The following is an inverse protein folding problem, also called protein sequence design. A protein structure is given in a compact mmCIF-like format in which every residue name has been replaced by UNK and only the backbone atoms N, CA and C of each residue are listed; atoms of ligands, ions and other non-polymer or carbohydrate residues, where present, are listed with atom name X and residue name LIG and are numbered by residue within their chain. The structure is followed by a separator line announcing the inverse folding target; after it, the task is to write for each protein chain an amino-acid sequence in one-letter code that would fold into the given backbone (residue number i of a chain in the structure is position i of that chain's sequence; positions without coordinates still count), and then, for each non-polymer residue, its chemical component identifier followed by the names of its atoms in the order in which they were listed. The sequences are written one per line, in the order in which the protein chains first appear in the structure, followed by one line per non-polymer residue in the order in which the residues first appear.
data_IF_481684075539
#
_entry.id   IF_481684075539
#
_cell.length_a   1.000
_cell.length_b   1.000
_cell.length_c   1.000
_cell.angle_alpha   90.00
_cell.angle_beta   90.00
_cell.angle_gamma   90.00
#
_symmetry.space_group_name_H-M   'P 1'
#
loop_
_entity.id
_entity.type
_entity.pdbx_description
1 polymer ?
#
# COMPACT_ATOMS: atom_id res chain seq x y z
N UNK A 1 9.41 9.20 17.55
CA UNK A 1 10.40 8.06 18.09
C UNK A 1 11.07 7.76 16.33
N UNK A 2 12.68 8.20 16.56
CA UNK A 2 13.42 7.81 15.60
C UNK A 2 13.67 6.16 15.47
N UNK A 3 13.57 6.05 14.25
CA UNK A 3 13.75 4.30 13.76
C UNK A 3 15.74 4.19 14.25
N UNK A 4 15.74 3.27 15.09
CA UNK A 4 17.08 3.17 15.64
C UNK A 4 18.21 2.75 14.65
N UNK A 5 18.19 1.66 13.72
CA UNK A 5 18.68 0.96 13.14
C UNK A 5 19.33 1.69 11.69
N UNK A 6 20.11 1.18 11.03
CA UNK A 6 20.09 2.07 9.48
C UNK A 6 19.53 1.17 8.61
N UNK A 7 19.00 2.04 7.49
CA UNK A 7 18.59 2.25 6.78
C UNK A 7 19.10 2.28 5.25
N UNK A 8 18.52 0.57 4.46
CA UNK A 8 19.50 0.47 3.06
C UNK A 8 19.03 1.45 2.16
N UNK A 9 19.67 2.12 1.32
CA UNK A 9 19.82 3.00 0.35
C UNK A 9 18.38 2.89 -0.72
N UNK A 10 17.66 1.75 -0.93
CA UNK A 10 16.49 1.22 -1.42
C UNK A 10 15.70 2.23 -1.12
N UNK A 11 15.63 2.33 0.44
CA UNK A 11 14.17 2.90 1.04
C UNK A 11 14.52 4.31 1.07
N UNK A 12 15.74 5.28 0.94
CA UNK A 12 16.24 6.69 1.03
C UNK A 12 15.16 7.29 0.29
N UNK A 13 15.02 7.25 -0.96
CA UNK A 13 14.30 7.71 -1.57
C UNK A 13 12.93 6.55 -2.21
N UNK A 14 12.31 6.38 -1.61
CA UNK A 14 11.48 5.40 -1.87
C UNK A 14 9.96 6.16 -2.44
N UNK A 15 9.53 5.78 -3.55
CA UNK A 15 8.68 6.88 -4.57
C UNK A 15 6.81 6.39 -4.38
N UNK A 16 6.13 7.05 -4.18
CA UNK A 16 4.68 6.67 -4.17
C UNK A 16 4.08 7.10 -5.25
N UNK A 17 3.62 6.81 -5.93
CA UNK A 17 2.54 7.07 -6.80
C UNK A 17 1.23 6.94 -6.41
N UNK A 18 0.24 7.80 -6.30
CA UNK A 18 -1.38 7.78 -5.76
C UNK A 18 -2.08 7.89 -7.14
N UNK A 19 -2.57 6.84 -7.01
CA UNK A 19 -3.69 6.34 -8.34
C UNK A 19 -5.33 6.96 -8.04
N UNK A 20 -5.47 7.83 -8.35
CA UNK A 20 -6.93 8.07 -7.30
C UNK A 20 -8.32 7.45 -8.88
N UNK A 21 -8.67 6.33 -8.15
CA UNK A 21 -9.59 5.56 -8.52
C UNK A 21 -11.35 6.27 -8.46
N UNK A 22 -11.59 6.76 -7.09
CA UNK A 22 -12.74 7.54 -6.55
C UNK A 22 -12.41 8.17 -5.19
N UNK A 23 -12.90 9.58 -5.90
CA UNK A 23 -13.00 10.69 -5.33
C UNK A 23 -14.33 11.18 -4.36
N UNK A 24 -15.23 9.86 -4.15
CA UNK A 24 -16.33 9.63 -3.93
C UNK A 24 -16.07 10.17 -2.27
N UNK A 25 -17.42 9.79 -1.30
CA UNK A 25 -17.23 10.30 0.14
C UNK A 25 -16.96 8.95 0.28
N UNK A 26 -15.79 8.96 1.72
CA UNK A 26 -15.09 7.78 2.33
C UNK A 26 -16.84 7.16 2.73
N UNK A 27 -16.72 6.35 2.22
CA UNK A 27 -17.46 5.56 2.68
C UNK A 27 -17.44 5.19 4.54
N UNK A 28 -16.38 4.97 4.79
CA UNK A 28 -15.87 4.82 6.16
C UNK A 28 -15.21 5.42 6.68
N UNK A 29 -15.30 6.29 7.84
CA UNK A 29 -14.53 6.88 8.40
C UNK A 29 -13.79 6.02 9.61
N UNK A 30 -12.10 6.98 8.98
CA UNK A 30 -11.16 5.49 10.37
C UNK A 30 -11.52 5.47 11.25
N UNK A 31 -12.16 6.34 12.15
CA UNK A 31 -12.34 6.13 13.70
C UNK A 31 -13.72 5.08 13.64
N UNK A 32 -14.59 4.99 12.61
CA UNK A 32 -15.91 3.77 12.72
C UNK A 32 -15.20 2.38 12.55
N UNK A 33 -13.68 2.26 11.10
CA UNK A 33 -13.09 1.27 11.02
C UNK A 33 -12.08 0.79 11.70
N UNK A 34 -12.04 1.22 12.88
CA UNK A 34 -10.75 0.86 14.22
C UNK A 34 -11.91 0.34 15.02
N UNK A 35 -13.42 1.23 15.19
CA UNK A 35 -14.31 0.31 16.33
C UNK A 35 -14.63 -0.88 15.50
N UNK A 36 -14.82 -1.27 14.95
CA UNK A 36 -14.96 -1.94 14.26
C UNK A 36 -13.89 -3.64 14.59
N UNK A 37 -12.77 -3.25 14.66
CA UNK A 37 -11.94 -4.25 14.75
C UNK A 37 -12.26 -4.54 16.96
N UNK A 38 -13.06 -3.84 17.47
CA UNK A 38 -13.15 -4.10 19.34
C UNK A 38 -14.13 -5.51 18.76
N UNK A 39 -13.98 -6.64 18.94
CA UNK A 39 -14.78 -7.87 19.23
C UNK A 39 -14.26 -8.72 17.61
N UNK A 40 -13.70 -8.22 16.74
CA UNK A 40 -13.80 -9.07 15.59
C UNK A 40 -13.15 -9.87 15.54
N UNK A 41 -13.62 -11.46 15.34
CA UNK A 41 -13.62 -12.93 14.87
C UNK A 41 -12.07 -12.98 14.85
N UNK A 42 -11.43 -12.32 13.65
CA UNK A 42 -9.87 -12.09 13.54
C UNK A 42 -9.06 -11.13 13.61
N UNK A 43 -9.26 -10.13 14.97
CA UNK A 43 -8.51 -9.11 15.19
C UNK A 43 -7.45 -9.37 16.08
N UNK A 44 -7.33 -10.61 17.25
CA UNK A 44 -6.62 -11.41 17.83
C UNK A 44 -4.98 -11.51 16.83
N UNK A 45 -5.55 -12.41 16.31
CA UNK A 45 -4.42 -13.05 15.02
C UNK A 45 -4.26 -11.94 13.99
N UNK A 46 -4.73 -10.64 13.84
CA UNK A 46 -4.61 -9.36 12.92
C UNK A 46 -3.47 -8.83 13.83
N UNK A 47 -3.49 -8.71 15.11
CA UNK A 47 -3.05 -8.21 15.85
C UNK A 47 -1.58 -8.55 16.17
N UNK A 48 -1.43 -9.99 16.17
CA UNK A 48 -0.33 -10.95 16.21
C UNK A 48 0.32 -10.29 15.21
N UNK A 49 -0.02 -10.79 13.76
CA UNK A 49 0.48 -10.96 12.58
C UNK A 49 1.01 -9.66 12.37
N UNK A 50 0.49 -8.03 12.78
CA UNK A 50 1.15 -7.02 12.68
C UNK A 50 2.30 -6.76 13.36
N UNK A 51 3.00 -7.21 14.54
CA UNK A 51 3.83 -7.41 15.22
C UNK A 51 4.80 -8.14 14.67
N UNK A 52 4.54 -9.31 13.64
CA UNK A 52 5.82 -10.07 13.30
C UNK A 52 5.96 -9.76 11.88
N UNK A 53 5.05 -9.02 11.56
CA UNK A 53 5.25 -7.56 9.98
C UNK A 53 6.01 -7.04 10.06
N UNK A 54 5.94 -5.89 11.69
CA UNK A 54 6.82 -5.08 12.01
C UNK A 54 8.18 -5.58 12.40
N UNK A 55 8.58 -6.71 13.10
CA UNK A 55 9.72 -7.41 13.28
C UNK A 55 10.21 -7.46 11.80
N UNK A 56 10.06 -8.28 11.43
CA UNK A 56 10.36 -8.69 9.60
C UNK A 56 10.83 -6.98 9.14
N UNK A 57 9.97 -5.99 9.17
CA UNK A 57 10.26 -4.78 7.99
C UNK A 57 11.54 -4.44 9.04
N UNK A 58 11.61 -4.74 10.27
CA UNK A 58 13.15 -3.76 10.57
C UNK A 58 14.20 -4.53 9.95
N UNK A 59 14.57 -5.66 10.01
CA UNK A 59 15.43 -6.58 9.22
C UNK A 59 15.35 -6.10 7.89
N UNK A 60 14.07 -6.19 7.24
CA UNK A 60 13.90 -5.82 5.57
C UNK A 60 14.62 -4.19 5.23
N UNK A 61 13.88 -3.38 6.20
CA UNK A 61 14.93 -2.21 5.92
C UNK A 61 16.07 -1.89 6.25
N UNK A 62 17.06 -2.75 6.71
CA UNK A 62 18.36 -2.95 7.27
C UNK A 62 19.19 -3.24 5.96
N UNK A 63 18.46 -4.63 4.92
CA UNK A 63 19.45 -5.10 4.35
C UNK A 63 18.77 -5.24 2.85
N UNK A 64 17.63 -4.13 2.77
CA UNK A 64 17.12 -3.97 1.53
C UNK A 64 16.52 -4.80 0.96
N UNK A 65 15.92 -5.48 1.26
CA UNK A 65 15.34 -7.11 0.42
C UNK A 65 13.71 -6.64 0.28
N UNK A 66 14.00 -6.18 -0.95
CA UNK A 66 12.62 -5.36 -1.58
C UNK A 66 11.81 -6.75 -1.79
N UNK A 67 12.30 -7.75 -2.36
CA UNK A 67 10.95 -8.87 -2.88
C UNK A 67 10.47 -8.95 -1.09
N UNK A 68 11.17 -9.46 -0.21
CA UNK A 68 10.10 -9.27 1.37
C UNK A 68 9.48 -8.46 1.51
N UNK A 69 9.93 -7.21 1.33
CA UNK A 69 9.16 -5.63 1.40
C UNK A 69 7.56 -5.68 0.86
N UNK A 70 7.69 -5.80 -0.23
CA UNK A 70 6.93 -6.10 -1.26
C UNK A 70 5.74 -6.91 -0.98
N UNK A 71 5.78 -8.18 -0.43
CA UNK A 71 5.25 -9.70 -0.30
C UNK A 71 4.59 -8.97 1.36
N UNK A 72 5.03 -8.39 2.12
CA UNK A 72 4.68 -7.51 3.50
C UNK A 72 3.69 -6.59 3.23
N UNK A 73 3.84 -5.37 2.53
CA UNK A 73 3.19 -4.29 2.34
C UNK A 73 1.87 -4.94 1.38
N UNK A 74 2.15 -5.15 0.34
CA UNK A 74 0.95 -6.27 -0.49
C UNK A 74 -0.34 -6.87 0.40
N UNK A 75 0.45 -7.88 1.25
CA UNK A 75 -0.31 -8.50 2.20
C UNK A 75 -0.67 -7.88 3.56
N UNK A 76 -0.04 -6.94 4.09
CA UNK A 76 -0.90 -5.93 4.86
C UNK A 76 -2.07 -4.87 3.83
N UNK A 77 -2.03 -4.73 3.25
CA UNK A 77 -3.41 -3.92 2.25
C UNK A 77 -4.45 -4.78 2.16
N UNK A 78 -4.13 -6.47 1.74
CA UNK A 78 -4.87 -6.95 1.85
C UNK A 78 -5.97 -7.32 2.98
N UNK A 79 -4.98 -7.54 3.74
CA UNK A 79 -5.79 -7.81 5.26
C UNK A 79 -6.26 -7.00 5.84
N UNK A 80 -5.88 -5.58 5.57
CA UNK A 80 -7.24 -4.73 6.15
C UNK A 80 -8.26 -4.69 5.35
N UNK A 81 -8.28 -4.97 4.34
CA UNK A 81 -9.37 -5.36 3.31
C UNK A 81 -10.53 -6.34 3.59
N UNK A 82 -9.95 -7.41 3.99
CA UNK A 82 -10.38 -8.62 4.60
C UNK A 82 -11.34 -8.42 5.65
N UNK A 83 -10.17 -7.46 6.53
CA UNK A 83 -10.77 -7.36 7.93
C UNK A 83 -12.17 -6.48 7.78
N UNK A 84 -11.77 -5.39 6.43
CA UNK A 84 -13.48 -4.91 6.30
C UNK A 84 -14.22 -5.59 5.46
N UNK A 85 -13.85 -6.51 5.05
CA UNK A 85 -15.32 -7.70 4.52
C UNK A 85 -16.02 -8.37 5.69
N UNK A 86 -15.28 -8.64 6.84
CA UNK A 86 -15.65 -9.86 7.73
C UNK A 86 -16.09 -9.12 9.00
N UNK A 87 -16.20 -7.44 8.87
CA UNK A 87 -16.85 -6.93 10.15
C UNK A 87 -18.16 -6.85 9.85
N UNK A 88 -18.50 -6.56 11.38
CA UNK A 88 -20.20 -6.26 10.94
C UNK A 88 -20.64 -5.05 11.74
N UNK A 89 -20.90 -3.82 10.91
CA UNK A 89 -21.40 -4.13 9.83
C UNK A 89 -20.12 -4.30 8.22
N UNK A 90 -20.22 -4.90 7.53
CA UNK A 90 -19.10 -5.21 6.55
C UNK A 90 -18.98 -4.15 5.54
N UNK A 91 -18.05 -4.14 4.70
CA UNK A 91 -17.76 -3.26 3.84
C UNK A 91 -16.84 -3.46 2.82
N UNK A 92 -17.18 -2.92 1.34
CA UNK A 92 -16.33 -3.16 0.07
C UNK A 92 -15.81 -2.30 0.16
N UNK A 93 -14.14 -1.59 0.31
CA UNK A 93 -13.47 -0.55 0.25
C UNK A 93 -13.28 -0.40 -1.25
N UNK A 94 -12.45 -1.79 -1.86
CA UNK A 94 -12.06 -1.16 -3.43
C UNK A 94 -13.45 -0.97 -4.14
N UNK A 95 -12.54 -1.00 -5.68
CA UNK A 95 -13.85 -0.81 -6.48
C UNK A 95 -13.14 -1.41 -7.63
N UNK A 96 -13.98 -1.68 -8.54
CA UNK A 96 -13.40 -2.33 -9.82
C UNK A 96 -12.48 -2.28 -10.38
N UNK A 97 -11.98 -1.21 -10.47
CA UNK A 97 -10.71 -0.52 -11.35
C UNK A 97 -9.31 -0.74 -10.27
N UNK A 98 -9.80 -0.51 -8.94
CA UNK A 98 -8.99 -0.90 -7.61
C UNK A 98 -8.22 -2.56 -8.50
N UNK A 99 -9.33 -3.17 -8.26
CA UNK A 99 -8.75 -4.73 -8.77
C UNK A 99 -8.05 -4.69 -10.20
N UNK A 100 -8.50 -4.27 -11.11
CA UNK A 100 -7.88 -3.98 -12.41
C UNK A 100 -6.61 -3.98 -11.81
N UNK A 101 -6.18 -2.54 -11.56
CA UNK A 101 -4.82 -2.31 -10.78
C UNK A 101 -3.87 -3.04 -10.64
N UNK A 102 -4.20 -3.78 -9.36
CA UNK A 102 -3.55 -4.80 -8.35
C UNK A 102 -3.42 -6.09 -9.65
N UNK A 103 -4.02 -6.27 -10.21
CA UNK A 103 -3.63 -7.38 -11.43
C UNK A 103 -2.80 -7.02 -12.05
N UNK A 104 -3.12 -5.78 -13.00
CA UNK A 104 -2.17 -4.70 -14.10
C UNK A 104 -0.71 -4.42 -12.87
N UNK A 105 -0.64 -4.35 -11.72
CA UNK A 105 1.07 -4.59 -11.20
C UNK A 105 1.53 -5.52 -11.21
N UNK A 106 0.72 -7.04 -10.51
CA UNK A 106 1.01 -8.03 -10.74
C UNK A 106 1.56 -8.77 -11.60
N UNK A 107 0.88 -8.49 -13.16
CA UNK A 107 1.44 -9.27 -13.90
C UNK A 107 2.73 -8.08 -14.19
N UNK A 108 2.60 -7.25 -14.57
CA UNK A 108 4.00 -6.19 -14.90
C UNK A 108 4.99 -6.70 -14.28
N UNK A 109 4.81 -6.35 -12.80
CA UNK A 109 6.44 -7.20 -11.97
C UNK A 109 6.78 -8.47 -12.16
N UNK A 110 5.34 -9.60 -12.98
CA UNK A 110 5.76 -10.88 -13.10
C UNK A 110 6.80 -10.79 -14.09
N UNK A 111 6.49 -10.15 -15.42
CA UNK A 111 6.57 -10.13 -16.59
C UNK A 111 8.26 -9.32 -16.95
N UNK A 112 8.54 -8.20 -15.87
CA UNK A 112 9.70 -7.04 -15.75
C UNK A 112 10.74 -7.47 -14.87
N UNK A 113 10.25 -8.06 -13.93
CA UNK A 113 11.01 -8.34 -12.13
C UNK A 113 11.22 -6.81 -11.60
N UNK A 114 10.38 -5.84 -12.23
CA UNK A 114 10.79 -4.43 -11.44
C UNK A 114 9.93 -4.97 -10.21
N UNK A 115 10.88 -4.10 -9.04
CA UNK A 115 10.06 -4.27 -7.70
C UNK A 115 9.30 -3.08 -7.38
N UNK A 116 8.12 -3.13 -8.25
CA UNK A 116 7.10 -2.14 -7.75
C UNK A 116 5.73 -3.22 -7.37
N UNK A 117 5.51 -2.31 -6.01
CA UNK A 117 4.24 -3.19 -5.41
C UNK A 117 3.01 -2.16 -5.11
N UNK A 118 2.31 -2.25 -4.29
CA UNK A 118 0.96 -1.18 -4.29
C UNK A 118 0.51 -1.90 -2.38
N UNK A 119 -0.07 -0.53 -2.30
CA UNK A 119 -0.66 -0.30 -0.96
C UNK A 119 -1.87 0.33 -1.09
N UNK A 120 -2.58 0.05 -0.14
CA UNK A 120 -4.35 0.55 0.05
C UNK A 120 -4.74 0.84 1.57
N UNK A 121 -5.28 2.08 1.51
CA UNK A 121 -5.49 3.01 2.95
C UNK A 121 -7.27 2.30 3.09
N UNK A 122 -7.86 2.47 3.53
CA UNK A 122 -9.51 2.58 3.87
C UNK A 122 -10.16 3.09 2.52
N UNK A 123 -9.97 2.69 1.55
CA UNK A 123 -10.52 3.29 0.66
C UNK A 123 -10.16 2.36 -0.97
N UNK A 124 -10.54 3.27 -2.52
CA UNK A 124 -10.34 2.49 -3.57
C UNK A 124 -9.00 2.76 -4.34
N UNK A 125 -8.68 4.28 -3.63
CA UNK A 125 -7.13 4.48 -4.26
C UNK A 125 -6.32 3.74 -4.05
N UNK A 126 -5.23 3.76 -4.72
CA UNK A 126 -4.01 2.93 -4.57
C UNK A 126 -2.69 3.73 -4.64
N UNK A 127 -1.64 3.21 -4.20
CA UNK A 127 -0.76 3.73 -3.46
C UNK A 127 0.39 2.51 -4.14
N UNK A 128 1.13 3.60 -6.02
CA UNK A 128 1.80 2.62 -6.17
C UNK A 128 3.58 2.72 -5.74
N UNK A 129 3.91 1.95 -5.06
CA UNK A 129 5.02 2.25 -3.96
C UNK A 129 6.68 1.40 -5.16
N UNK A 130 7.40 2.15 -5.28
CA UNK A 130 8.63 1.91 -6.00
C UNK A 130 9.92 2.38 -5.61
N UNK A 131 10.98 1.40 -5.64
CA UNK A 131 12.65 2.57 -5.89
C UNK A 131 12.54 3.66 -6.57
N UNK A 132 13.65 4.70 -6.12
CA UNK A 132 13.55 5.55 -7.34
C UNK A 132 14.44 5.41 -8.70
N UNK A 133 15.56 4.14 -8.92
CA UNK A 133 16.42 3.70 -9.45
C UNK A 133 15.16 3.35 -10.82
N UNK A 134 14.21 2.64 -10.29
CA UNK A 134 12.84 2.55 -11.28
C UNK A 134 12.33 3.12 -11.54
N UNK A 135 12.07 4.60 -11.46
CA UNK A 135 11.04 5.39 -11.55
C UNK A 135 10.21 5.61 -12.66
N UNK A 136 11.32 5.85 -13.72
CA UNK A 136 11.22 6.42 -15.13
C UNK A 136 10.04 5.24 -16.11
N UNK A 137 10.33 3.45 -15.60
CA UNK A 137 9.98 2.59 -16.09
C UNK A 137 8.31 2.86 -15.20
N UNK A 138 8.63 3.05 -14.17
CA UNK A 138 6.87 2.38 -13.45
C UNK A 138 6.04 3.30 -13.55
N UNK A 139 6.57 4.62 -13.94
CA UNK A 139 5.78 5.96 -14.38
C UNK A 139 5.02 5.74 -15.95
N UNK A 140 5.60 5.32 -16.76
CA UNK A 140 5.71 4.82 -18.29
C UNK A 140 4.32 4.07 -18.18
N UNK A 141 4.77 2.75 -17.19
CA UNK A 141 3.73 1.86 -17.41
C UNK A 141 2.23 2.27 -17.03
N UNK A 142 2.15 3.47 -15.59
CA UNK A 142 1.44 3.75 -14.69
C UNK A 142 0.49 4.76 -16.01
N UNK A 143 1.07 5.12 -16.56
CA UNK A 143 0.71 6.10 -17.95
C UNK A 143 0.03 5.53 -18.91
N UNK A 144 0.59 4.19 -19.44
CA UNK A 144 0.56 3.60 -20.34
C UNK A 144 -0.61 2.58 -20.12
N UNK A 145 -0.76 2.29 -18.87
CA UNK A 145 -2.05 1.14 -18.80
C UNK A 145 -2.72 1.62 -16.99
N UNK A 146 -2.22 2.02 -16.47
CA UNK A 146 -2.60 1.98 -15.25
C UNK A 146 -4.09 3.70 -15.20
N UNK A 147 -3.35 4.81 -16.14
CA UNK A 147 -4.07 5.82 -15.74
C UNK A 147 -5.39 5.81 -16.32
N UNK A 148 -5.82 5.28 -17.29
CA UNK A 148 -6.92 4.64 -18.01
C UNK A 148 -8.41 4.03 -16.54
N UNK A 149 -7.78 3.64 -15.56
CA UNK A 149 -8.46 3.12 -14.24
C UNK A 149 -8.63 4.22 -13.35
N UNK A 150 -8.11 5.38 -13.17
CA UNK A 150 -7.94 6.87 -13.20
C UNK A 150 -9.56 7.27 -12.96
N UNK A 151 -9.93 7.94 -12.16
CA UNK A 151 -11.31 8.93 -12.48
C UNK A 151 -11.01 10.14 -12.62
N UNK A 152 -11.02 10.79 -14.46
CA UNK A 152 -10.54 11.89 -15.17
C UNK A 152 -8.93 11.47 -15.03
N UNK A 153 -8.23 10.55 -15.16
CA UNK A 153 -6.96 10.13 -15.45
C UNK A 153 -6.17 10.86 -14.50
N UNK A 154 -6.61 11.11 -13.34
CA UNK A 154 -5.85 12.13 -12.40
C UNK A 154 -5.14 10.74 -11.20
N UNK A 155 -3.81 11.48 -11.17
CA UNK A 155 -2.90 10.42 -10.14
C UNK A 155 -1.90 11.62 -9.50
N UNK A 156 -1.19 11.46 -8.60
CA UNK A 156 -0.33 11.80 -7.64
C UNK A 156 0.91 11.79 -7.77
N UNK A 157 1.92 12.42 -7.83
CA UNK A 157 3.37 11.40 -8.05
C UNK A 157 3.73 11.98 -6.83
N UNK A 158 4.52 11.03 -5.64
CA UNK A 158 4.76 12.11 -4.48
C UNK A 158 5.83 10.82 -3.64
N UNK A 159 6.77 11.24 -2.94
CA UNK A 159 7.79 10.47 -2.45
C UNK A 159 8.01 10.93 -1.07
N UNK A 160 9.41 9.99 -0.52
CA UNK A 160 9.03 10.20 0.53
C UNK A 160 9.99 11.42 1.31
N UNK A 161 8.64 12.00 2.46
CA UNK A 161 9.02 13.22 3.09
C UNK A 161 9.97 13.72 4.45
N UNK A 162 10.05 14.24 4.67
CA UNK A 162 10.76 14.37 5.95
C UNK A 162 10.38 13.80 7.19
N UNK A 163 9.24 13.28 6.87
CA UNK A 163 8.94 12.67 8.31
C UNK A 163 8.42 14.25 9.43
N UNK A 164 7.96 13.58 10.45
CA UNK A 164 6.77 14.59 11.73
C UNK A 164 8.43 15.14 12.19
N UNK A 165 8.04 16.25 11.92
CA UNK A 165 8.84 17.43 13.19
C UNK A 165 8.38 17.27 14.48
N UNK A 166 8.53 17.11 15.36
CA UNK A 166 8.10 17.14 16.78
C UNK A 166 8.46 19.08 17.09
N UNK A 167 7.20 19.68 17.23
CA UNK A 167 6.79 20.66 17.76
C UNK A 167 7.22 21.22 19.27
#
# INVERSE_FOLDING_TARGET
VEFPNAIHPNFKNFQDTILLVDKGEKQVSSTIGHDLMHNHPFAERRFAQAHENLDQLISIFENGNLDEFIKIVESEALTLHAMMMTSMPYFILMKPNTLEIINAIWKFRNETKIPVCFTLDAGANVHVLYPENVAETVLQFIKNELVGYCQNGQYICDEIGNGAVLI
#
